data_IF_075717892480
#
_entry.id   IF_075717892480
#
_cell.length_a   1.000
_cell.length_b   1.000
_cell.length_c   1.000
_cell.angle_alpha   90.00
_cell.angle_beta   90.00
_cell.angle_gamma   90.00
#
_symmetry.space_group_name_H-M   'P 1'
#
loop_
_entity.id
_entity.type
_entity.pdbx_description
1 polymer ?
#
# COMPACT_ATOMS: atom_id res chain seq x y z
N UNK A 1 -4.38 -35.09 5.20
CA UNK A 1 -5.86 -34.80 6.35
C UNK A 1 -5.77 -33.11 6.19
N UNK A 2 -6.52 -32.89 6.04
CA UNK A 2 -6.78 -31.06 5.71
C UNK A 2 -7.32 -30.74 6.89
N UNK A 3 -6.43 -29.93 7.31
CA UNK A 3 -6.62 -29.32 8.81
C UNK A 3 -7.38 -28.43 8.37
N UNK A 4 -8.85 -28.32 8.83
CA UNK A 4 -9.99 -27.22 8.72
C UNK A 4 -9.26 -26.11 9.93
N UNK A 5 -8.75 -24.95 9.09
CA UNK A 5 -8.57 -23.35 10.28
C UNK A 5 -9.68 -23.21 10.67
N UNK A 6 -9.53 -23.17 11.74
CA UNK A 6 -11.46 -22.68 12.15
C UNK A 6 -10.95 -20.67 12.11
N UNK A 7 -12.00 -20.17 11.49
CA UNK A 7 -12.03 -18.35 11.90
C UNK A 7 -12.55 -18.18 13.26
N UNK A 8 -11.35 -17.83 13.60
CA UNK A 8 -12.00 -17.23 15.35
C UNK A 8 -13.04 -15.47 14.89
N UNK A 9 -12.36 -15.00 14.15
CA UNK A 9 -13.40 -13.01 14.21
C UNK A 9 -12.80 -12.67 12.62
N UNK A 10 -14.46 -12.68 12.35
CA UNK A 10 -14.16 -11.71 11.11
C UNK A 10 -14.80 -10.43 11.31
N UNK A 11 -14.16 -9.30 10.44
CA UNK A 11 -14.18 -8.14 10.39
C UNK A 11 -14.68 -7.63 8.59
N UNK A 12 -15.80 -6.45 8.24
CA UNK A 12 -16.02 -6.38 7.04
C UNK A 12 -15.26 -4.87 7.43
N UNK A 13 -14.53 -4.30 6.97
CA UNK A 13 -14.46 -3.11 7.16
C UNK A 13 -14.15 -2.47 5.88
N UNK A 14 -15.01 -1.18 6.02
CA UNK A 14 -15.02 -0.26 5.29
C UNK A 14 -14.61 1.12 5.26
N UNK A 15 -13.40 1.54 4.63
CA UNK A 15 -12.56 2.57 4.24
C UNK A 15 -12.70 3.55 3.02
N UNK A 16 -13.36 4.82 3.35
CA UNK A 16 -13.29 5.88 2.46
C UNK A 16 -11.94 6.92 2.50
N UNK A 17 -11.83 7.03 1.04
CA UNK A 17 -10.54 8.32 1.66
C UNK A 17 -11.09 9.80 2.08
N UNK A 18 -10.28 10.55 2.63
CA UNK A 18 -10.30 11.59 3.28
C UNK A 18 -9.41 12.85 2.21
N UNK A 19 -8.81 12.36 1.77
CA UNK A 19 -7.63 12.52 1.20
C UNK A 19 -6.97 11.85 0.12
N UNK A 20 -6.94 12.96 -1.50
CA UNK A 20 -6.38 11.84 -2.34
C UNK A 20 -5.28 10.60 -1.89
N UNK A 21 -5.76 9.28 -2.32
CA UNK A 21 -4.71 8.14 -1.80
C UNK A 21 -4.07 7.88 -3.34
N UNK A 22 -2.57 7.75 -3.11
CA UNK A 22 -2.01 6.99 -4.79
C UNK A 22 -1.48 5.64 -4.35
N UNK A 23 -0.82 4.09 -4.19
CA UNK A 23 -0.40 2.77 -3.94
C UNK A 23 0.05 2.79 -5.76
N UNK A 24 1.32 3.38 -5.95
CA UNK A 24 1.98 2.65 -7.23
C UNK A 24 1.45 1.37 -7.66
N UNK A 25 1.46 0.67 -8.70
CA UNK A 25 1.11 -0.23 -9.49
C UNK A 25 2.41 -0.93 -9.47
N UNK A 26 3.24 -0.24 -10.12
CA UNK A 26 5.07 -0.51 -10.65
C UNK A 26 4.94 -0.07 -11.94
N UNK A 27 4.27 0.38 -13.12
CA UNK A 27 4.05 1.08 -14.31
C UNK A 27 4.24 2.14 -14.61
N UNK A 28 4.80 2.58 -14.88
CA UNK A 28 4.45 4.34 -15.45
C UNK A 28 4.01 4.67 -16.71
N UNK A 29 2.93 5.36 -17.20
CA UNK A 29 2.39 5.99 -18.39
C UNK A 29 3.26 7.19 -19.04
N UNK A 30 3.29 7.30 -19.92
CA UNK A 30 3.95 8.41 -20.62
C UNK A 30 2.98 9.51 -21.20
N UNK A 31 3.28 10.61 -21.04
CA UNK A 31 2.31 11.54 -21.78
C UNK A 31 2.17 10.99 -23.08
N UNK A 32 1.46 11.49 -23.96
CA UNK A 32 1.64 11.57 -25.86
C UNK A 32 1.78 10.45 -25.69
N UNK A 33 1.82 9.21 -25.13
CA UNK A 33 1.79 7.52 -26.31
C UNK A 33 0.54 7.07 -25.33
N UNK A 34 0.72 6.90 -24.36
CA UNK A 34 0.00 5.97 -22.93
C UNK A 34 -1.41 7.34 -22.59
N UNK A 35 -1.39 8.28 -22.45
CA UNK A 35 -2.04 9.13 -21.87
C UNK A 35 -2.26 10.70 -22.56
N UNK A 36 -3.37 11.16 -23.26
CA UNK A 36 -3.58 11.94 -23.86
C UNK A 36 -4.45 13.60 -23.11
N UNK A 37 -4.71 14.36 -23.46
CA UNK A 37 -5.44 15.50 -22.85
C UNK A 37 -6.60 15.86 -23.45
N UNK A 38 -8.07 15.41 -23.47
CA UNK A 38 -9.47 15.24 -24.53
C UNK A 38 -10.17 16.07 -23.64
N UNK A 39 -10.60 17.26 -24.70
CA UNK A 39 -11.70 18.07 -23.64
C UNK A 39 -11.70 18.31 -21.84
N UNK A 40 -10.40 18.62 -21.15
CA UNK A 40 -10.01 18.81 -20.53
C UNK A 40 -9.76 18.13 -18.97
N UNK A 41 -9.55 16.58 -19.76
CA UNK A 41 -9.62 14.97 -19.37
C UNK A 41 -8.53 14.53 -19.58
N UNK A 42 -7.81 13.67 -18.45
CA UNK A 42 -6.82 12.83 -19.42
C UNK A 42 -7.32 11.33 -19.68
N UNK A 43 -7.05 11.07 -20.86
CA UNK A 43 -7.86 9.89 -21.27
C UNK A 43 -6.68 9.19 -21.58
N UNK A 44 -6.52 7.66 -20.57
CA UNK A 44 -5.70 6.74 -21.09
C UNK A 44 -6.18 6.07 -22.57
N UNK A 45 -4.94 5.64 -22.98
CA UNK A 45 -5.06 5.90 -24.76
C UNK A 45 -5.44 4.59 -24.93
N UNK A 46 -6.35 4.01 -26.07
CA UNK A 46 -6.86 2.08 -26.09
C UNK A 46 -5.56 2.46 -27.60
N UNK A 47 -4.47 1.40 -27.43
CA UNK A 47 -3.91 1.15 -27.98
C UNK A 47 -4.12 0.60 -29.19
N UNK A 48 -5.25 -0.63 -28.72
CA UNK A 48 -5.63 -1.90 -29.36
C UNK A 48 -6.49 -1.60 -30.35
N UNK A 49 -6.96 -0.21 -30.41
CA UNK A 49 -8.40 0.20 -30.99
C UNK A 49 -8.29 1.25 -32.37
N UNK A 50 -6.85 1.53 -31.95
CA UNK A 50 -6.57 2.33 -32.66
C UNK A 50 -6.93 2.84 -34.35
N UNK A 51 -7.62 3.65 -34.66
CA UNK A 51 -7.78 3.62 -36.16
C UNK A 51 -6.75 3.63 -37.31
N UNK A 52 -6.65 3.25 -38.36
CA UNK A 52 -5.76 2.87 -39.11
C UNK A 52 -4.44 3.78 -39.61
N UNK A 53 -5.47 4.92 -39.84
CA UNK A 53 -5.17 6.32 -40.09
C UNK A 53 -4.05 7.15 -38.92
N UNK A 54 -4.01 6.44 -38.00
CA UNK A 54 -3.45 7.38 -36.67
C UNK A 54 -2.30 6.29 -36.74
N UNK A 55 -2.20 5.04 -36.52
CA UNK A 55 -1.38 3.70 -36.87
C UNK A 55 -0.34 4.26 -38.05
N UNK A 56 -0.86 4.73 -38.84
CA UNK A 56 0.12 4.48 -40.29
C UNK A 56 1.00 6.35 -39.83
N UNK A 57 0.38 7.09 -39.16
CA UNK A 57 0.83 8.67 -39.05
C UNK A 57 1.70 8.59 -37.93
N UNK A 58 2.26 7.22 -37.43
CA UNK A 58 2.67 7.09 -35.84
C UNK A 58 3.99 6.15 -36.04
N UNK A 59 3.84 5.30 -37.21
CA UNK A 59 4.69 4.50 -37.93
C UNK A 59 5.73 5.04 -38.70
N UNK A 60 5.25 6.47 -39.06
CA UNK A 60 6.05 7.03 -39.92
C UNK A 60 6.49 8.76 -39.60
N UNK A 61 6.44 8.71 -38.32
CA UNK A 61 6.80 9.90 -37.62
C UNK A 61 8.18 9.26 -36.58
N UNK A 62 8.96 10.48 -36.27
CA UNK A 62 10.03 10.37 -35.30
C UNK A 62 9.17 10.45 -34.01
N UNK A 63 10.04 9.82 -32.90
CA UNK A 63 9.61 10.14 -31.39
C UNK A 63 8.76 11.55 -31.35
N UNK A 64 9.73 12.38 -31.79
CA UNK A 64 9.81 13.96 -31.15
C UNK A 64 8.16 14.75 -32.04
N UNK A 65 7.67 14.33 -32.59
CA UNK A 65 6.64 14.46 -33.63
C UNK A 65 5.08 13.56 -33.00
N UNK A 66 5.48 12.42 -32.45
CA UNK A 66 4.01 12.04 -32.06
C UNK A 66 3.28 12.92 -31.32
N UNK A 67 3.56 13.84 -30.42
CA UNK A 67 2.87 14.68 -29.61
C UNK A 67 1.86 15.28 -30.79
N UNK A 68 2.32 15.60 -31.57
CA UNK A 68 1.75 16.54 -32.86
C UNK A 68 0.97 15.41 -33.44
N UNK A 69 1.18 14.26 -33.68
CA UNK A 69 0.27 13.08 -34.69
C UNK A 69 -0.42 13.03 -33.78
N UNK A 70 -0.26 12.70 -32.51
CA UNK A 70 -1.39 12.41 -31.69
C UNK A 70 -2.78 13.62 -31.04
N UNK A 71 -2.10 14.80 -31.31
CA UNK A 71 -3.06 16.04 -30.85
C UNK A 71 -3.98 16.13 -32.50
N UNK A 72 -3.25 16.23 -33.86
CA UNK A 72 -4.25 15.62 -35.13
C UNK A 72 -5.45 14.79 -34.92
N UNK A 73 -4.98 14.18 -34.48
CA UNK A 73 -6.20 12.69 -34.34
C UNK A 73 -7.00 12.49 -33.14
N UNK A 74 -6.74 14.08 -32.14
CA UNK A 74 -7.35 13.47 -30.75
C UNK A 74 -8.67 13.19 -30.42
N UNK A 75 -9.77 13.33 -31.60
CA UNK A 75 -10.98 13.28 -31.10
C UNK A 75 -11.17 11.95 -31.75
N UNK A 76 -10.55 11.28 -32.71
CA UNK A 76 -10.63 10.03 -33.02
C UNK A 76 -10.00 8.47 -32.11
N UNK A 77 -9.01 9.47 -30.89
CA UNK A 77 -8.33 8.55 -30.23
C UNK A 77 -9.41 7.92 -29.21
N UNK A 78 -9.62 6.58 -29.10
CA UNK A 78 -10.62 6.16 -27.85
C UNK A 78 -9.75 5.95 -26.77
N UNK A 79 -10.65 6.14 -25.92
CA UNK A 79 -10.01 5.98 -24.51
C UNK A 79 -10.64 5.37 -23.80
N UNK A 80 -9.77 4.51 -23.23
CA UNK A 80 -9.89 2.95 -21.93
C UNK A 80 -10.68 3.76 -21.13
N UNK A 81 -10.47 4.78 -20.55
CA UNK A 81 -10.39 5.67 -19.25
C UNK A 81 -10.35 6.96 -19.81
N UNK A 82 -11.32 8.13 -19.20
CA UNK A 82 -11.03 9.32 -19.02
C UNK A 82 -11.48 10.07 -17.58
N UNK A 83 -10.75 10.33 -17.08
CA UNK A 83 -9.97 10.91 -15.59
C UNK A 83 -10.04 12.68 -15.88
N UNK A 84 -10.61 13.29 -14.92
CA UNK A 84 -10.37 14.33 -14.55
C UNK A 84 -8.72 14.82 -14.62
N UNK A 85 -7.90 15.98 -15.06
CA UNK A 85 -6.89 15.83 -14.87
C UNK A 85 -7.37 17.65 -13.62
N UNK A 86 -6.39 17.63 -12.79
CA UNK A 86 -6.73 18.38 -11.56
C UNK A 86 -5.28 19.12 -11.76
N UNK A 87 -4.49 18.75 -12.82
CA UNK A 87 -2.62 19.39 -12.31
C UNK A 87 -2.87 19.49 -14.43
N UNK A 88 -2.05 20.32 -15.15
CA UNK A 88 -1.84 20.33 -16.21
C UNK A 88 -0.65 19.36 -16.61
N UNK A 89 -0.73 18.06 -16.83
CA UNK A 89 0.82 17.79 -17.05
C UNK A 89 1.35 18.09 -18.55
N UNK A 90 2.74 18.38 -17.99
CA UNK A 90 3.61 18.58 -18.73
C UNK A 90 4.03 17.38 -20.11
N UNK A 91 4.68 17.89 -21.13
CA UNK A 91 4.34 16.98 -22.56
C UNK A 91 5.48 16.30 -22.21
N UNK A 92 5.51 15.06 -22.56
CA UNK A 92 6.57 13.86 -22.31
C UNK A 92 7.11 13.50 -20.63
N UNK A 93 5.88 13.75 -19.74
CA UNK A 93 6.15 13.83 -18.23
C UNK A 93 5.85 12.22 -18.41
N UNK A 94 6.12 11.25 -17.31
CA UNK A 94 6.07 10.39 -16.64
C UNK A 94 4.83 10.41 -15.79
N UNK A 95 3.58 9.51 -15.62
CA UNK A 95 2.50 9.37 -15.03
C UNK A 95 2.96 8.00 -14.60
N UNK A 96 2.65 7.90 -12.49
CA UNK A 96 2.26 6.58 -11.75
C UNK A 96 1.10 6.04 -11.81
N UNK A 97 0.63 5.04 -12.67
CA UNK A 97 -0.34 4.54 -12.67
C UNK A 97 -0.60 3.78 -11.24
N UNK A 98 -1.97 3.90 -11.14
CA UNK A 98 -2.55 3.81 -9.81
C UNK A 98 -2.86 2.20 -9.58
N UNK A 99 -2.67 1.48 -8.45
CA UNK A 99 -2.95 0.35 -8.34
C UNK A 99 -4.17 0.01 -8.93
N UNK A 100 -4.26 -1.57 -8.97
CA UNK A 100 -6.18 -1.75 -9.74
C UNK A 100 -6.39 -1.96 -8.54
N UNK A 101 -6.07 -2.00 -7.26
CA UNK A 101 -6.98 -2.61 -6.56
C UNK A 101 -6.94 -1.18 -5.27
N UNK A 102 -6.65 -0.21 -5.55
CA UNK A 102 -6.26 1.20 -5.16
C UNK A 102 -5.24 1.00 -4.03
N UNK A 103 -5.48 0.63 -2.58
CA UNK A 103 -5.37 0.49 -1.57
C UNK A 103 -4.90 -1.56 -1.55
N UNK A 104 -4.13 -2.10 -1.76
CA UNK A 104 -3.76 -3.68 -2.08
C UNK A 104 -4.12 -4.20 -0.46
N UNK A 105 -4.88 -5.45 -0.30
CA UNK A 105 -4.59 -6.35 0.99
C UNK A 105 -3.00 -6.09 2.02
N UNK A 106 -2.53 -6.25 1.39
CA UNK A 106 -0.65 -6.05 2.01
C UNK A 106 -0.80 -5.33 2.13
N UNK A 107 -1.15 -3.68 1.60
CA UNK A 107 -0.82 -2.44 2.13
C UNK A 107 -1.73 -2.11 3.30
N UNK A 108 -2.71 -2.57 3.74
CA UNK A 108 -3.63 -2.60 4.69
C UNK A 108 -2.74 -3.15 5.54
N UNK A 109 -2.60 -4.68 5.87
CA UNK A 109 -2.26 -5.69 6.93
C UNK A 109 -0.95 -4.80 7.00
N UNK A 110 0.38 -3.94 6.67
CA UNK A 110 1.44 -3.63 6.48
C UNK A 110 0.63 -2.44 7.44
N UNK A 111 -0.10 -1.41 7.26
CA UNK A 111 -0.17 -0.70 8.58
C UNK A 111 -1.24 -1.33 9.71
N UNK A 112 -1.73 -2.30 9.81
CA UNK A 112 -2.13 -2.85 10.85
C UNK A 112 -0.82 -3.68 11.33
N UNK A 113 0.19 -3.81 10.78
CA UNK A 113 0.96 -4.30 11.35
C UNK A 113 1.95 -3.45 12.37
N UNK A 114 1.96 -2.29 11.28
CA UNK A 114 3.16 -0.94 12.16
C UNK A 114 2.27 -0.87 13.36
N UNK A 115 1.13 -0.09 13.32
CA UNK A 115 -0.23 0.42 14.57
C UNK A 115 0.12 -1.18 15.61
N UNK A 116 0.15 -2.29 15.70
CA UNK A 116 0.46 -3.12 16.51
C UNK A 116 1.72 -3.20 17.17
N UNK A 117 2.60 -2.86 16.23
CA UNK A 117 3.86 -2.90 16.65
C UNK A 117 4.58 -1.31 17.37
N UNK A 118 3.47 -0.41 16.66
CA UNK A 118 3.47 1.22 18.25
C UNK A 118 3.02 0.53 19.35
N UNK A 119 1.56 0.14 19.16
CA UNK A 119 1.33 -0.24 20.69
C UNK A 119 1.83 -1.04 21.58
N UNK A 120 2.35 -1.93 21.13
CA UNK A 120 3.46 -2.81 21.93
C UNK A 120 4.67 -2.01 22.38
N UNK A 121 5.55 -1.17 21.55
CA UNK A 121 6.52 -0.52 22.23
C UNK A 121 5.84 0.45 23.31
N UNK A 122 5.06 1.10 22.90
CA UNK A 122 4.50 2.30 23.86
C UNK A 122 4.25 1.35 25.10
N UNK A 123 3.75 -0.03 25.19
CA UNK A 123 3.29 -0.48 26.60
C UNK A 123 4.78 -1.02 27.26
N UNK A 124 5.84 -1.04 26.47
CA UNK A 124 7.33 -0.95 27.10
C UNK A 124 7.33 -0.20 28.14
N UNK A 125 6.15 0.81 28.35
CA UNK A 125 6.64 1.76 29.55
C UNK A 125 7.75 2.73 29.39
N UNK A 126 8.90 2.39 29.79
CA UNK A 126 10.01 3.55 29.72
C UNK A 126 10.84 3.48 28.67
N UNK A 127 10.94 4.93 28.59
CA UNK A 127 12.12 5.29 27.43
C UNK A 127 13.25 4.43 26.94
N UNK A 128 13.61 4.00 28.27
CA UNK A 128 14.95 3.59 28.28
C UNK A 128 15.13 1.72 27.89
N UNK A 129 13.56 0.96 27.86
CA UNK A 129 13.11 -0.51 27.72
C UNK A 129 12.73 0.17 25.96
N UNK A 130 12.61 1.29 25.82
CA UNK A 130 12.12 1.30 24.18
C UNK A 130 13.35 1.57 23.29
N UNK A 131 14.20 2.64 24.08
CA UNK A 131 15.06 2.62 23.70
C UNK A 131 16.34 1.45 22.80
N UNK A 132 16.32 0.84 24.16
CA UNK A 132 17.31 -0.78 24.17
C UNK A 132 16.52 -1.35 23.02
N UNK A 133 15.43 -1.89 23.22
CA UNK A 133 14.67 -2.36 22.11
C UNK A 133 14.72 -1.83 20.59
N UNK A 134 14.67 -0.68 20.41
CA UNK A 134 14.91 -0.03 19.63
C UNK A 134 16.31 -0.07 19.01
N UNK A 135 17.26 -0.64 19.74
CA UNK A 135 18.65 -0.04 19.41
C UNK A 135 19.08 -2.10 18.98
N UNK A 136 18.21 -2.25 19.64
CA UNK A 136 18.36 -4.03 19.70
C UNK A 136 17.69 -4.52 18.03
N UNK A 137 16.90 -3.63 18.01
CA UNK A 137 16.10 -4.18 16.50
C UNK A 137 16.03 -3.75 15.45
N UNK A 138 17.01 -2.17 15.04
CA UNK A 138 17.24 -1.06 13.83
C UNK A 138 18.50 -1.18 13.64
N UNK A 139 18.79 -2.02 12.14
CA UNK A 139 20.35 -1.83 12.10
C UNK A 139 20.18 -1.05 10.46
N UNK A 140 21.29 0.25 11.23
CA UNK A 140 20.95 1.46 10.61
C UNK A 140 22.28 1.16 8.93
N UNK A 141 23.01 -0.04 9.21
CA UNK A 141 24.22 -0.96 8.06
C UNK A 141 23.07 -0.89 6.64
N UNK A 142 21.75 -1.58 7.19
CA UNK A 142 21.12 -2.34 6.39
C UNK A 142 20.44 -1.40 5.10
N UNK A 143 20.30 -1.47 3.53
CA UNK A 143 19.07 -0.87 3.00
C UNK A 143 18.27 -0.99 3.81
N UNK A 144 17.41 1.17 3.33
CA UNK A 144 15.97 1.34 4.14
C UNK A 144 15.29 -0.12 4.20
N UNK A 145 14.80 -0.25 3.58
CA UNK A 145 13.36 -1.71 3.95
C UNK A 145 13.73 -2.39 4.83
N UNK A 146 14.69 -2.81 4.69
CA UNK A 146 15.50 -4.35 5.71
C UNK A 146 15.82 -3.48 7.34
N UNK A 147 16.12 -2.38 7.31
CA UNK A 147 16.67 -1.96 8.72
C UNK A 147 16.08 -2.24 9.99
N UNK A 148 14.72 -2.48 9.98
CA UNK A 148 13.52 -2.73 10.96
C UNK A 148 13.51 -4.19 11.14
N UNK A 149 13.98 -4.77 10.31
CA UNK A 149 13.47 -6.38 10.61
C UNK A 149 13.80 -6.74 11.38
N UNK A 150 14.73 -6.46 12.30
CA UNK A 150 15.30 -7.01 13.78
C UNK A 150 14.21 -7.24 14.57
N UNK A 151 13.71 -5.52 14.32
CA UNK A 151 12.56 -5.10 15.61
C UNK A 151 11.05 -6.12 15.09
N UNK A 152 10.76 -5.79 14.12
CA UNK A 152 9.45 -6.77 13.73
C UNK A 152 9.92 -8.21 13.52
N UNK A 153 10.99 -9.20 13.81
CA UNK A 153 11.26 -10.53 14.15
C UNK A 153 11.14 -10.37 15.62
N UNK A 154 11.34 -9.43 16.72
CA UNK A 154 11.50 -9.97 18.20
C UNK A 154 10.04 -9.89 18.42
N UNK A 155 9.41 -9.26 18.05
CA UNK A 155 7.82 -8.84 18.19
C UNK A 155 6.75 -9.30 17.93
N UNK A 156 7.16 -10.10 16.51
CA UNK A 156 5.93 -11.21 16.02
C UNK A 156 6.79 -12.02 15.10
N UNK A 157 7.69 -12.67 15.50
CA UNK A 157 8.61 -13.84 14.48
C UNK A 157 9.15 -14.67 16.01
N UNK A 158 9.03 -15.62 15.42
CA UNK A 158 10.02 -16.84 16.29
C UNK A 158 10.78 -17.65 15.90
N UNK A 159 11.98 -17.97 15.50
CA UNK A 159 12.39 -18.93 15.05
C UNK A 159 12.01 -20.31 15.11
N UNK A 160 11.90 -21.15 13.94
CA UNK A 160 10.97 -22.44 13.50
C UNK A 160 12.78 -23.36 14.21
N UNK A 161 12.12 -24.63 15.20
CA UNK A 161 13.48 -25.70 15.30
C UNK A 161 14.41 -25.66 14.60
N UNK A 162 15.82 -25.77 14.41
CA UNK A 162 17.20 -25.60 13.53
C UNK A 162 16.72 -26.81 12.78
N UNK A 163 15.92 -27.98 12.81
CA UNK A 163 15.70 -29.04 11.53
C UNK A 163 15.03 -28.54 10.12
N UNK A 164 14.39 -27.28 10.50
CA UNK A 164 13.20 -26.92 9.48
C UNK A 164 13.30 -25.42 8.98
N UNK A 165 14.52 -24.78 9.29
CA UNK A 165 15.31 -23.85 9.08
C UNK A 165 13.90 -23.03 8.40
N UNK A 166 13.97 -21.47 9.74
CA UNK A 166 12.56 -20.73 9.29
C UNK A 166 12.04 -19.46 10.14
N UNK A 167 11.48 -19.08 9.49
CA UNK A 167 10.40 -18.40 11.21
C UNK A 167 8.99 -18.50 11.05
N UNK A 168 8.12 -18.34 11.96
CA UNK A 168 6.72 -18.33 12.23
C UNK A 168 6.41 -17.02 12.62
N UNK A 169 5.73 -16.60 12.05
CA UNK A 169 4.71 -14.83 11.75
C UNK A 169 3.90 -15.36 11.93
N UNK A 170 3.38 -13.94 13.46
CA UNK A 170 1.88 -14.04 14.16
C UNK A 170 1.16 -13.54 13.02
N UNK A 171 1.37 -12.49 12.20
CA UNK A 171 0.46 -12.30 10.80
C UNK A 171 0.14 -13.15 10.34
N UNK A 172 0.40 -14.59 10.17
CA UNK A 172 -0.10 -15.38 8.92
C UNK A 172 -1.24 -15.69 9.42
N UNK A 173 -1.60 -15.10 10.46
CA UNK A 173 -3.11 -15.62 11.31
C UNK A 173 -3.85 -14.40 10.79
N UNK A 174 -3.41 -13.79 10.33
CA UNK A 174 -4.38 -12.22 9.49
C UNK A 174 -4.42 -12.35 8.48
N UNK A 175 -5.64 -13.06 7.94
CA UNK A 175 -5.86 -12.50 6.77
C UNK A 175 -5.96 -11.16 6.13
N UNK A 176 -5.90 -10.60 5.24
CA UNK A 176 -6.79 -9.33 4.59
C UNK A 176 -6.81 -9.36 3.31
N UNK A 177 -8.44 -9.41 2.87
CA UNK A 177 -8.44 -9.41 1.38
C UNK A 177 -7.87 -8.52 0.76
N UNK A 178 -7.94 -8.20 -0.18
CA UNK A 178 -7.56 -7.24 -1.47
C UNK A 178 -9.15 -6.46 -1.56
N UNK A 179 -9.71 -5.41 -1.68
CA UNK A 179 -10.64 -4.36 -1.24
C UNK A 179 -11.52 -4.76 -2.96
N UNK A 180 -12.82 -4.93 -2.63
CA UNK A 180 -13.75 -4.42 -3.69
C UNK A 180 -13.62 -2.99 -3.53
N UNK A 181 -13.25 -2.75 -4.72
CA UNK A 181 -13.74 -0.74 -4.82
C UNK A 181 -15.21 -0.75 -5.59
N UNK A 182 -15.56 -0.13 -5.04
CA UNK A 182 -16.97 0.79 -4.81
C UNK A 182 -17.14 2.42 -5.31
N UNK A 183 -16.59 2.90 -6.74
CA UNK A 183 -16.17 4.18 -7.08
C UNK A 183 -16.66 4.24 -8.64
N UNK A 184 -16.56 5.63 -8.84
CA UNK A 184 -17.06 5.96 -10.26
C UNK A 184 -15.60 6.64 -10.80
N UNK A 185 -15.90 6.77 -12.13
CA UNK A 185 -14.44 6.80 -12.96
C UNK A 185 -14.25 8.65 -12.39
N UNK A 186 -15.09 9.52 -11.97
CA UNK A 186 -14.99 10.63 -11.51
C UNK A 186 -14.15 10.88 -10.28
N UNK A 187 -14.22 9.63 -9.76
CA UNK A 187 -12.82 9.17 -8.26
C UNK A 187 -12.19 9.71 -8.52
N UNK A 188 -11.31 8.91 -9.88
CA UNK A 188 -10.04 8.88 -10.25
C UNK A 188 -9.58 10.43 -10.77
N UNK A 189 -8.37 11.12 -10.67
CA UNK A 189 -7.99 11.77 -11.18
C UNK A 189 -6.50 12.04 -11.09
N UNK A 190 -5.78 12.63 -12.57
CA UNK A 190 -4.55 13.07 -12.38
C UNK A 190 -4.29 14.20 -11.76
N UNK A 191 -2.87 13.79 -10.67
CA UNK A 191 -2.65 15.24 -9.81
C UNK A 191 -1.07 14.95 -10.13
N UNK A 192 -0.57 16.21 -9.71
CA UNK A 192 1.05 15.97 -9.56
C UNK A 192 1.19 16.02 -7.66
N UNK A 193 2.12 15.24 -7.36
CA UNK A 193 2.52 14.75 -6.33
C UNK A 193 3.91 15.94 -6.31
N UNK A 194 3.94 16.64 -4.98
CA UNK A 194 5.01 17.80 -4.85
C UNK A 194 5.87 17.46 -3.74
N UNK A 195 6.84 17.44 -3.41
CA UNK A 195 7.53 17.02 -2.04
C UNK A 195 8.17 18.06 -2.00
N UNK A 196 8.03 18.49 -0.44
CA UNK A 196 8.56 19.66 0.44
C UNK A 196 9.47 19.22 1.14
N UNK A 197 11.01 19.71 1.56
CA UNK A 197 11.56 19.72 2.64
C UNK A 197 11.38 21.27 3.41
N UNK A 198 11.17 20.52 4.96
CA UNK A 198 10.66 21.66 5.68
C UNK A 198 12.26 21.83 6.62
N UNK A 199 12.39 22.59 7.11
CA UNK A 199 10.79 24.07 7.30
C UNK A 199 11.45 25.03 6.02
N UNK A 200 11.68 24.90 5.08
CA UNK A 200 12.12 25.66 3.85
C UNK A 200 11.45 26.03 2.92
N UNK A 201 10.49 24.71 3.23
CA UNK A 201 9.22 24.61 1.99
C UNK A 201 9.71 25.01 0.75
N UNK A 202 10.96 24.26 0.68
CA UNK A 202 11.83 24.25 -0.50
C UNK A 202 11.01 22.88 -1.91
N UNK A 203 10.78 23.39 -2.06
CA UNK A 203 10.58 21.94 -3.47
C UNK A 203 11.38 21.21 -4.31
N UNK A 204 11.52 19.88 -4.06
CA UNK A 204 12.59 18.86 -4.22
C UNK A 204 12.15 17.98 -5.27
N UNK A 205 11.11 18.00 -5.35
CA UNK A 205 10.78 16.73 -5.80
C UNK A 205 8.79 16.74 -6.53
N UNK A 206 8.99 16.93 -8.08
CA UNK A 206 7.78 16.61 -8.50
C UNK A 206 7.24 15.20 -8.89
N UNK A 207 6.14 14.68 -8.99
CA UNK A 207 5.55 13.20 -10.04
C UNK A 207 3.94 13.60 -10.58
N UNK A 208 4.09 13.16 -11.44
CA UNK A 208 2.43 13.07 -11.58
C UNK A 208 1.98 11.47 -11.56
N UNK A 209 1.09 11.48 -10.81
CA UNK A 209 0.52 10.23 -10.66
C UNK A 209 -1.27 10.36 -10.72
N UNK A 210 -1.90 9.06 -11.18
CA UNK A 210 -3.14 8.87 -11.02
C UNK A 210 -3.65 8.71 -9.47
N UNK A 211 -4.55 9.31 -8.75
CA UNK A 211 -5.35 9.19 -7.58
C UNK A 211 -6.35 8.61 -7.39
N UNK A 212 -7.08 7.90 -5.96
CA UNK A 212 -8.21 7.84 -5.77
C UNK A 212 -8.38 8.88 -4.78
N UNK A 213 -9.45 9.96 -5.31
CA UNK A 213 -9.99 10.84 -4.35
C UNK A 213 -11.35 10.51 -3.75
N UNK A 214 -12.36 9.81 -4.16
CA UNK A 214 -13.44 9.52 -3.73
C UNK A 214 -13.79 8.30 -3.59
N UNK A 215 -15.05 7.42 -2.41
CA UNK A 215 -15.47 6.29 -3.20
C UNK A 215 -15.40 5.22 -2.37
N UNK A 216 -15.34 4.03 -1.96
CA UNK A 216 -15.05 2.94 -0.98
C UNK A 216 -14.04 2.14 -1.06
N UNK A 217 -13.94 1.77 -0.37
CA UNK A 217 -12.53 0.52 -0.40
C UNK A 217 -13.20 -0.84 0.73
N UNK A 218 -13.84 -1.71 0.18
CA UNK A 218 -14.27 -2.69 1.49
C UNK A 218 -13.66 -4.11 1.61
N UNK A 219 -13.04 -4.37 2.48
CA UNK A 219 -11.97 -5.61 2.69
C UNK A 219 -12.45 -6.36 3.85
N UNK A 220 -12.60 -7.74 3.52
CA UNK A 220 -12.48 -8.70 4.25
C UNK A 220 -11.37 -9.05 5.45
N UNK A 221 -11.79 -8.70 6.84
CA UNK A 221 -10.24 -9.15 7.42
C UNK A 221 -10.85 -10.59 8.71
N UNK A 222 -10.02 -11.89 8.44
CA UNK A 222 -10.11 -12.64 8.94
C UNK A 222 -8.95 -12.85 10.10
N UNK A 223 -9.15 -13.17 11.32
CA UNK A 223 -8.21 -13.76 12.33
C UNK A 223 -8.61 -15.03 12.33
N UNK A 224 -7.72 -16.34 12.31
CA UNK A 224 -7.41 -17.57 12.02
C UNK A 224 -7.62 -18.00 13.79
N UNK A 225 -8.09 -19.07 13.79
CA UNK A 225 -7.70 -19.22 14.94
C UNK A 225 -6.52 -20.43 14.82
N UNK A 226 -5.51 -20.26 15.85
CA UNK A 226 -4.39 -21.26 15.46
C UNK A 226 -5.35 -22.41 15.51
N UNK A 227 -4.92 -23.64 15.09
CA UNK A 227 -4.80 -25.11 14.45
C UNK A 227 -5.01 -25.65 16.05
N UNK A 228 -6.32 -26.24 16.61
CA UNK A 228 -6.36 -26.88 17.85
C UNK A 228 -5.74 -28.46 17.93
N UNK A 229 -4.13 -28.35 18.64
CA UNK A 229 -4.23 -29.54 18.27
C UNK A 229 -3.61 -30.38 19.55
N UNK A 230 -3.65 -31.45 20.22
CA UNK A 230 -3.88 -31.39 21.61
C UNK A 230 -1.96 -31.55 21.71
N UNK A 231 -1.84 -30.70 22.57
CA UNK A 231 -0.55 -30.11 22.90
C UNK A 231 0.40 -31.48 22.88
N UNK A 232 -0.37 -32.46 23.62
CA UNK A 232 0.52 -33.55 24.13
C UNK A 232 1.11 -34.58 22.69
N UNK A 233 0.16 -34.11 21.52
CA UNK A 233 0.58 -35.22 20.23
C UNK A 233 1.40 -33.83 19.59
N UNK A 234 1.37 -32.86 19.74
CA UNK A 234 2.04 -31.93 18.98
C UNK A 234 3.76 -32.01 18.71
N UNK A 235 4.53 -32.44 17.73
CA UNK A 235 5.76 -31.78 17.61
C UNK A 235 6.40 -30.76 18.52
N UNK A 236 8.00 -30.77 18.55
CA UNK A 236 8.48 -29.30 19.61
C UNK A 236 8.24 -28.20 18.30
N UNK A 237 8.37 -28.15 17.04
CA UNK A 237 7.95 -27.43 16.62
C UNK A 237 6.36 -26.92 16.50
N UNK A 238 5.68 -27.61 16.93
CA UNK A 238 4.24 -27.27 16.63
C UNK A 238 4.02 -26.63 18.15
N UNK A 239 4.34 -27.14 19.41
CA UNK A 239 4.67 -26.45 20.47
C UNK A 239 5.31 -24.88 20.67
N UNK A 240 6.16 -25.15 19.98
CA UNK A 240 7.14 -23.55 19.54
C UNK A 240 5.88 -22.54 18.74
N UNK A 241 5.09 -23.16 17.90
CA UNK A 241 4.20 -22.44 17.42
C UNK A 241 3.31 -22.11 17.99
N UNK A 242 2.66 -22.67 18.86
CA UNK A 242 1.86 -22.66 20.09
C UNK A 242 1.78 -21.38 20.54
N UNK A 243 3.49 -21.25 21.33
CA UNK A 243 4.05 -20.20 22.35
C UNK A 243 3.91 -19.00 21.66
N UNK A 244 3.79 -18.83 20.01
CA UNK A 244 3.96 -17.80 19.14
C UNK A 244 2.61 -17.25 19.34
N UNK A 245 1.54 -18.56 19.13
CA UNK A 245 0.28 -18.57 19.19
C UNK A 245 -0.61 -17.46 20.40
N UNK A 246 0.45 -18.17 21.46
CA UNK A 246 0.14 -16.85 22.80
C UNK A 246 1.04 -15.82 22.82
N UNK A 247 1.94 -15.80 22.44
CA UNK A 247 1.87 -14.06 22.25
C UNK A 247 1.05 -12.94 20.91
N UNK A 248 0.12 -14.15 19.99
CA UNK A 248 -0.72 -13.74 19.58
C UNK A 248 -2.07 -13.62 20.35
N UNK A 249 -1.94 -14.08 21.60
CA UNK A 249 -3.30 -13.56 22.72
C UNK A 249 -3.23 -11.79 22.52
N UNK A 250 -2.08 -11.32 22.53
CA UNK A 250 -1.61 -9.76 21.91
C UNK A 250 -2.42 -9.63 21.13
N UNK A 251 -2.63 -10.20 19.84
CA UNK A 251 -3.47 -9.72 18.62
C UNK A 251 -4.53 -9.78 19.32
N UNK A 252 -5.06 -11.11 19.78
CA UNK A 252 -6.50 -11.48 19.97
C UNK A 252 -6.73 -10.16 21.69
N UNK A 253 -6.38 -9.58 22.16
CA UNK A 253 -6.35 -8.95 23.21
C UNK A 253 -6.08 -7.22 22.77
N UNK A 254 -5.18 -6.94 22.39
CA UNK A 254 -5.36 -5.66 21.53
C UNK A 254 -6.45 -5.20 20.58
N UNK A 255 -7.30 -4.03 21.19
CA UNK A 255 -8.64 -3.88 20.45
C UNK A 255 -7.71 -3.22 18.92
N UNK A 256 -8.13 -3.77 17.69
CA UNK A 256 -7.25 -3.31 16.77
C UNK A 256 -7.76 -1.75 15.78
N UNK A 257 -8.97 -1.42 16.58
CA UNK A 257 -9.94 -0.10 15.81
C UNK A 257 -8.82 0.65 16.71
N UNK A 258 -8.65 0.81 18.51
CA UNK A 258 -7.94 1.46 19.00
C UNK A 258 -6.18 1.34 18.95
N UNK A 259 -5.57 0.50 18.16
CA UNK A 259 -4.62 0.43 17.87
C UNK A 259 -4.33 1.72 16.94
N UNK A 260 -5.07 0.90 15.71
CA UNK A 260 -5.22 1.88 14.61
C UNK A 260 -5.17 3.34 14.39
N UNK A 261 -6.25 3.48 15.73
CA UNK A 261 -6.53 4.94 15.47
C UNK A 261 -5.21 5.43 16.63
N UNK A 262 -4.44 5.37 17.29
CA UNK A 262 -3.82 5.77 18.45
C UNK A 262 -2.51 6.11 17.63
N UNK A 263 -2.26 4.95 16.55
CA UNK A 263 -0.91 5.12 15.38
C UNK A 263 -1.41 6.30 14.81
N UNK A 264 -2.69 6.35 13.85
CA UNK A 264 -2.93 7.34 12.91
C UNK A 264 -3.14 8.61 13.47
N UNK A 265 -3.62 9.13 14.77
CA UNK A 265 -3.57 10.32 15.25
C UNK A 265 -2.79 10.81 15.90
N UNK A 266 -1.07 9.65 16.51
CA UNK A 266 -0.21 10.30 16.27
C UNK A 266 0.86 10.75 15.41
N UNK A 267 0.70 9.80 14.34
CA UNK A 267 1.51 10.21 12.84
C UNK A 267 0.52 11.76 12.15
N UNK A 268 0.13 11.49 12.50
CA UNK A 268 -1.01 13.04 11.71
C UNK A 268 -0.62 14.07 12.38
N UNK A 269 -0.58 13.83 14.02
CA UNK A 269 -0.02 15.34 15.14
C UNK A 269 1.07 15.67 14.48
N UNK A 270 2.54 14.54 14.90
CA UNK A 270 3.56 14.67 14.42
C UNK A 270 4.20 14.94 12.93
N UNK A 271 3.18 14.79 12.22
CA UNK A 271 3.40 15.35 10.68
C UNK A 271 2.66 16.91 10.80
N UNK A 272 2.02 16.92 11.14
CA UNK A 272 1.45 18.63 11.66
C UNK A 272 2.18 19.22 12.20
N UNK A 273 2.81 19.01 13.52
CA UNK A 273 3.45 19.35 14.35
C UNK A 273 5.32 19.96 13.84
N UNK A 274 5.53 19.57 12.21
CA UNK A 274 6.83 19.99 11.99
C UNK A 274 6.82 21.26 11.40
N UNK A 275 5.44 21.55 10.72
CA UNK A 275 4.74 22.60 9.08
C UNK A 275 4.42 23.79 10.67
N UNK A 276 3.69 23.99 12.20
CA UNK A 276 3.75 24.63 12.52
C UNK A 276 5.21 25.17 13.35
#
# INVERSE_FOLDING_TARGET
MHIKQLVFKKYRVTLKPITPIHVWSGVKFRMWIDLIVKHEKVCLVDTENFPVEVVKALISSKLEDIPHVMSKYIDTIPCKLEIPSISVPKMWSEVLELNKYVVPGSSLKGYIRTALLYTMLSSLGTTDAIRDTLRKGIDLGKEPKNMSQGLEAGFFRTPQPVKQKGFVDAFQELIVSDPVVEAEQTCYSLRELLVYEIPLMKQIASQYAITFDCGKLIYDIKLLEPPIRDLSALSPVDREHHNVLNKLSLLLRVDLIDALRAFGCNTIEKELNKII
#
